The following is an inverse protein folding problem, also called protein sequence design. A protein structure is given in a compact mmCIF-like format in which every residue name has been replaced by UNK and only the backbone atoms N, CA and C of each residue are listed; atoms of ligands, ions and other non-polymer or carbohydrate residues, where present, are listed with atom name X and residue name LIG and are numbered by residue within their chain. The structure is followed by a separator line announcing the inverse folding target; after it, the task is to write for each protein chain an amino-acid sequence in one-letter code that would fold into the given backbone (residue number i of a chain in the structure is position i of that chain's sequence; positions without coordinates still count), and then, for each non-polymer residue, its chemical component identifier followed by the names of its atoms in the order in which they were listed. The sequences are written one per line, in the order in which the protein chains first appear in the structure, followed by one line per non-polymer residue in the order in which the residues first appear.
data_IF_496182711773
#
_entry.id   IF_496182711773
#
_cell.length_a   1.000
_cell.length_b   1.000
_cell.length_c   1.000
_cell.angle_alpha   90.00
_cell.angle_beta   90.00
_cell.angle_gamma   90.00
#
_symmetry.space_group_name_H-M   'P 1'
#
loop_
_entity.id
_entity.type
_entity.pdbx_description
1 polymer ?
#
# COMPACT_ATOMS: atom_id res chain seq x y z
N UNK A 1 -19.68 1.79 -46.56
CA UNK A 1 -18.25 1.15 -46.02
C UNK A 1 -17.87 1.22 -44.77
N UNK A 2 -18.15 0.14 -43.87
CA UNK A 2 -17.87 -0.13 -42.48
C UNK A 2 -16.89 -0.56 -42.17
N UNK A 3 -15.97 -0.01 -41.42
CA UNK A 3 -14.70 -1.02 -41.22
C UNK A 3 -14.57 -1.69 -39.96
N UNK A 4 -14.83 -3.20 -39.85
CA UNK A 4 -14.81 -4.00 -39.09
C UNK A 4 -13.46 -4.21 -38.59
N UNK A 5 -13.21 -3.50 -37.47
CA UNK A 5 -11.51 -3.93 -37.14
C UNK A 5 -11.26 -4.65 -35.97
N UNK A 6 -11.09 -6.34 -36.73
CA UNK A 6 -10.76 -7.73 -35.93
C UNK A 6 -9.19 -7.24 -34.85
N UNK A 7 -9.59 -7.31 -33.89
CA UNK A 7 -9.07 -7.54 -32.48
C UNK A 7 -8.40 -9.08 -32.48
N UNK A 8 -7.06 -9.07 -33.07
CA UNK A 8 -6.71 -10.71 -32.85
C UNK A 8 -6.78 -11.11 -31.03
N UNK A 9 -6.83 -12.22 -30.97
CA UNK A 9 -6.92 -12.67 -29.68
C UNK A 9 -5.65 -13.73 -29.38
N UNK A 10 -5.03 -12.93 -27.96
CA UNK A 10 -3.79 -13.11 -27.48
C UNK A 10 -3.88 -14.56 -26.63
N UNK A 11 -3.27 -15.70 -27.57
CA UNK A 11 -3.66 -16.59 -26.97
C UNK A 11 -1.91 -16.85 -25.78
N UNK A 12 -1.70 -16.21 -24.60
CA UNK A 12 -0.85 -16.09 -23.38
C UNK A 12 -0.85 -17.81 -23.02
N UNK A 13 -0.62 -18.36 -23.65
CA UNK A 13 -0.08 -19.54 -22.78
C UNK A 13 1.01 -19.01 -21.96
N UNK A 14 1.28 -18.64 -20.48
CA UNK A 14 1.97 -18.28 -19.67
C UNK A 14 3.14 -19.48 -18.95
N UNK A 15 4.48 -19.18 -19.71
CA UNK A 15 5.19 -20.33 -19.65
C UNK A 15 5.70 -19.96 -18.00
N UNK A 16 5.58 -20.87 -16.99
CA UNK A 16 5.52 -21.11 -15.36
C UNK A 16 6.93 -20.66 -14.95
N UNK A 17 6.98 -19.43 -15.07
CA UNK A 17 8.63 -19.02 -14.22
C UNK A 17 9.25 -19.98 -13.22
N UNK A 18 10.38 -20.14 -13.57
CA UNK A 18 11.16 -21.39 -12.35
C UNK A 18 10.98 -20.63 -11.19
N UNK A 19 10.57 -20.88 -9.60
CA UNK A 19 10.81 -20.75 -8.39
C UNK A 19 12.39 -20.96 -7.96
N UNK A 20 12.54 -19.07 -7.44
CA UNK A 20 13.66 -18.54 -7.19
C UNK A 20 14.31 -19.70 -5.91
N UNK A 21 15.35 -19.84 -5.72
CA UNK A 21 15.93 -20.87 -4.83
C UNK A 21 16.43 -19.47 -3.80
N UNK A 22 16.05 -20.03 -2.34
CA UNK A 22 16.50 -19.71 -0.82
C UNK A 22 17.66 -18.47 -0.95
N UNK A 23 18.71 -19.28 -1.87
CA UNK A 23 20.09 -18.44 -2.18
C UNK A 23 20.67 -17.47 -2.78
N UNK A 24 19.60 -17.13 -3.40
CA UNK A 24 19.39 -15.97 -3.88
C UNK A 24 18.60 -15.01 -3.85
N UNK A 25 17.55 -14.78 -3.52
CA UNK A 25 16.53 -14.17 -3.11
C UNK A 25 16.01 -13.60 -1.29
N UNK A 26 16.72 -14.57 -0.52
CA UNK A 26 16.61 -15.06 0.79
C UNK A 26 15.47 -15.25 1.34
N UNK A 27 15.46 -16.10 2.53
CA UNK A 27 13.96 -16.85 3.06
C UNK A 27 12.75 -16.18 2.95
N UNK A 28 12.62 -14.94 3.48
CA UNK A 28 11.22 -14.42 2.99
C UNK A 28 10.68 -14.44 1.35
N UNK A 29 11.44 -13.91 1.03
CA UNK A 29 11.27 -13.35 -0.64
C UNK A 29 10.80 -15.34 -1.39
N UNK A 30 11.42 -16.18 -0.83
CA UNK A 30 11.38 -17.31 -1.18
C UNK A 30 10.31 -17.83 -0.94
N UNK A 31 9.82 -17.41 0.37
CA UNK A 31 8.74 -18.01 1.15
C UNK A 31 7.33 -16.78 0.23
N UNK A 32 7.19 -15.95 0.55
CA UNK A 32 6.48 -15.15 -0.20
C UNK A 32 6.25 -16.09 -2.26
N UNK A 33 7.20 -15.82 -2.38
CA UNK A 33 6.99 -16.26 -4.14
C UNK A 33 6.38 -18.13 -3.77
N UNK A 34 6.82 -18.84 -3.01
CA UNK A 34 6.24 -20.10 -2.53
C UNK A 34 4.43 -19.78 -2.05
N UNK A 35 4.30 -19.41 -1.25
CA UNK A 35 3.04 -19.26 -1.29
C UNK A 35 1.55 -18.38 -2.02
N UNK A 36 2.88 -17.26 -2.95
CA UNK A 36 1.74 -16.33 -4.08
C UNK A 36 0.54 -17.49 -4.71
N UNK A 37 1.03 -18.26 -5.51
CA UNK A 37 -0.07 -19.21 -6.39
C UNK A 37 -1.17 -19.15 -5.38
N UNK A 38 -1.01 -19.77 -3.82
CA UNK A 38 -2.46 -19.85 -3.24
C UNK A 38 -3.22 -19.19 -2.55
N UNK A 39 -1.94 -17.73 -1.86
CA UNK A 39 -2.67 -17.08 -1.41
C UNK A 39 -3.51 -15.65 -2.52
N UNK A 40 -2.73 -15.68 -3.99
CA UNK A 40 -3.15 -14.67 -4.41
C UNK A 40 -2.70 -13.21 -4.24
N UNK A 41 -2.50 -12.57 -4.99
CA UNK A 41 -2.07 -10.57 -4.92
C UNK A 41 -3.00 -10.60 -3.76
N UNK A 42 -2.37 -9.49 -3.02
CA UNK A 42 -3.05 -8.89 -2.03
C UNK A 42 -4.62 -8.05 -2.65
N UNK A 43 -5.63 -8.54 -1.94
CA UNK A 43 -6.85 -7.97 -2.62
C UNK A 43 -6.46 -5.77 -2.37
N UNK A 44 -6.08 -5.63 -3.35
CA UNK A 44 -6.30 -3.99 -3.37
C UNK A 44 -8.00 -3.63 -3.06
N UNK A 45 -8.13 -3.27 -2.30
CA UNK A 45 -9.51 -2.69 -1.80
C UNK A 45 -10.07 -2.33 -2.95
N UNK A 46 -11.04 -2.03 -3.09
CA UNK A 46 -12.59 -1.89 -4.17
C UNK A 46 -11.92 -0.04 -4.64
N UNK A 47 -11.26 0.00 -5.61
CA UNK A 47 -10.54 1.44 -6.33
C UNK A 47 -11.89 2.52 -6.44
N UNK A 48 -13.38 1.77 -6.50
CA UNK A 48 -14.25 2.51 -6.35
C UNK A 48 -14.84 3.11 -5.31
N UNK A 49 -14.25 2.26 -4.23
CA UNK A 49 -14.81 3.32 -2.91
C UNK A 49 -14.21 4.52 -2.42
N UNK A 50 -15.54 5.67 -1.72
CA UNK A 50 -15.39 6.50 -1.56
C UNK A 50 -13.80 6.97 -0.94
N UNK A 51 -12.94 7.88 -1.60
CA UNK A 51 -12.04 7.83 -0.58
C UNK A 51 -12.01 8.27 0.98
N UNK A 52 -11.19 7.24 1.80
CA UNK A 52 -11.46 7.97 3.52
C UNK A 52 -11.18 8.97 3.55
N UNK A 53 -11.60 9.75 4.90
CA UNK A 53 -12.18 10.88 4.91
C UNK A 53 -10.37 11.70 5.47
N UNK A 54 -9.76 12.70 5.20
CA UNK A 54 -8.53 12.97 6.01
C UNK A 54 -8.32 12.88 7.07
N UNK A 55 -6.99 12.02 7.42
CA UNK A 55 -6.58 11.40 8.96
C UNK A 55 -6.57 13.01 9.86
N UNK A 56 -6.07 14.19 8.92
CA UNK A 56 -6.00 15.50 9.72
C UNK A 56 -6.79 15.61 10.53
N UNK A 57 -8.50 15.28 10.39
CA UNK A 57 -8.97 15.27 11.43
C UNK A 57 -9.27 14.24 12.23
N UNK A 58 -8.98 13.22 12.66
CA UNK A 58 -8.46 12.52 13.34
C UNK A 58 -7.59 12.54 14.94
N UNK A 59 -8.46 12.03 15.86
CA UNK A 59 -7.79 12.25 17.34
C UNK A 59 -6.29 12.77 17.38
N UNK A 60 -5.31 13.06 18.23
CA UNK A 60 -4.00 12.61 18.73
C UNK A 60 -4.03 11.06 19.96
N UNK A 61 -3.73 10.24 19.77
CA UNK A 61 -3.85 9.46 20.72
C UNK A 61 -3.10 9.62 22.47
N UNK A 62 -2.56 11.20 22.41
CA UNK A 62 -1.55 11.42 23.17
C UNK A 62 -2.08 12.73 23.94
N UNK A 63 -3.05 13.61 23.08
CA UNK A 63 -3.33 14.90 23.78
C UNK A 63 -5.07 15.30 23.53
N UNK A 64 -5.73 14.30 22.10
CA UNK A 64 -6.58 14.37 21.78
C UNK A 64 -7.12 15.28 20.53
N UNK A 65 -6.27 16.12 20.56
CA UNK A 65 -6.41 17.88 19.90
C UNK A 65 -6.10 16.69 18.35
N UNK A 66 -7.02 17.39 17.14
CA UNK A 66 -7.44 17.30 15.93
C UNK A 66 -5.55 16.83 15.44
N UNK A 67 -5.01 15.94 14.32
CA UNK A 67 -3.74 15.91 14.06
C UNK A 67 -3.56 17.26 12.83
N UNK A 68 -5.00 17.95 12.37
CA UNK A 68 -4.30 18.91 12.10
C UNK A 68 -3.52 20.56 12.42
N UNK A 69 -3.51 20.13 13.77
CA UNK A 69 -3.07 20.99 14.97
C UNK A 69 -1.44 20.65 14.90
N UNK A 70 -1.22 19.66 14.64
CA UNK A 70 0.23 18.95 14.74
C UNK A 70 1.12 19.77 13.65
N UNK A 71 2.11 19.81 14.08
CA UNK A 71 4.03 20.13 13.56
C UNK A 71 4.58 19.23 13.72
N UNK A 72 4.93 18.61 12.59
CA UNK A 72 5.79 17.76 11.80
C UNK A 72 6.63 17.86 11.75
N UNK A 73 7.85 17.70 12.65
CA UNK A 73 9.49 18.14 12.15
C UNK A 73 10.06 17.06 11.79
N UNK A 74 10.81 16.90 10.36
CA UNK A 74 11.62 16.15 9.64
C UNK A 74 12.67 16.95 9.65
N UNK A 75 13.27 17.73 10.31
CA UNK A 75 14.17 18.19 10.16
C UNK A 75 15.40 17.48 10.50
N UNK A 76 15.35 16.69 12.35
CA UNK A 76 16.40 15.45 12.69
C UNK A 76 16.32 14.09 12.13
N UNK A 77 17.39 13.61 12.93
CA UNK A 77 17.40 11.75 12.49
C UNK A 77 16.11 10.90 12.77
N UNK A 78 15.02 11.83 13.65
CA UNK A 78 13.91 10.90 13.96
C UNK A 78 12.67 12.05 13.87
N UNK A 79 11.84 11.62 12.99
CA UNK A 79 10.43 12.71 13.07
C UNK A 79 9.82 13.18 14.15
N UNK A 80 9.76 14.16 14.45
CA UNK A 80 9.02 14.64 16.09
C UNK A 80 7.86 15.32 15.26
N UNK A 81 7.04 14.94 16.53
CA UNK A 81 5.31 15.44 16.27
C UNK A 81 5.05 16.61 17.89
N UNK A 82 4.75 17.52 17.47
CA UNK A 82 4.28 18.54 18.47
C UNK A 82 3.43 18.96 18.37
N UNK A 83 2.70 18.42 19.77
CA UNK A 83 1.09 18.92 20.43
C UNK A 83 1.29 20.20 20.39
N UNK A 84 -0.10 21.01 19.83
CA UNK A 84 -0.72 22.03 20.06
C UNK A 84 -0.35 22.40 21.37
N UNK A 85 -0.22 23.36 21.98
CA UNK A 85 0.26 23.80 23.53
C UNK A 85 -1.38 24.52 24.08
N UNK A 86 -2.29 23.19 24.05
CA UNK A 86 -3.81 23.71 25.09
C UNK A 86 -4.38 22.35 25.10
N UNK A 87 -3.67 21.09 25.11
CA UNK A 87 -4.48 19.77 25.28
C UNK A 87 -3.81 19.70 26.70
N UNK A 88 -3.12 20.45 27.63
CA UNK A 88 -2.94 19.84 29.07
C UNK A 88 -4.19 19.71 29.46
N UNK A 89 -4.77 18.37 29.87
CA UNK A 89 -5.44 17.98 30.61
C UNK A 89 -4.89 17.22 31.72
#
# INVERSE_FOLDING_TARGET
MSTLTVMARNTGGAERQPRPRIREVGFTNWLNATLFPWIGPPPVGPYDEEPLPPSSASACPVCGAPMSEHVVDRSGPRTMLHCPRAAAS
#
